data_IF_173351473007
#
_entry.id   IF_173351473007
#
_cell.length_a   1.000
_cell.length_b   1.000
_cell.length_c   1.000
_cell.angle_alpha   90.00
_cell.angle_beta   90.00
_cell.angle_gamma   90.00
#
_symmetry.space_group_name_H-M   'P 1'
#
loop_
_entity.id
_entity.type
_entity.pdbx_description
1 polymer ?
#
# COMPACT_ATOMS: atom_id res chain seq x y z
N UNK A 1 18.35 -16.12 -3.67
CA UNK A 1 16.78 -16.97 -4.68
C UNK A 1 16.21 -15.72 -4.85
N UNK A 2 16.22 -14.65 -5.88
CA UNK A 2 15.53 -14.01 -6.50
C UNK A 2 14.19 -14.36 -7.04
N UNK A 3 13.45 -14.21 -6.07
CA UNK A 3 12.23 -14.93 -6.67
C UNK A 3 11.65 -13.74 -7.54
N UNK A 4 11.27 -14.02 -8.89
CA UNK A 4 10.66 -13.30 -9.98
C UNK A 4 9.21 -12.99 -9.31
N UNK A 5 9.00 -10.90 -9.19
CA UNK A 5 8.11 -10.71 -8.88
C UNK A 5 7.35 -10.67 -10.46
N UNK A 6 6.19 -11.53 -10.22
CA UNK A 6 4.97 -12.35 -11.31
C UNK A 6 4.13 -10.98 -11.52
N UNK A 7 3.58 -10.66 -12.64
CA UNK A 7 2.21 -10.37 -12.89
C UNK A 7 1.04 -10.76 -11.64
N UNK A 8 1.27 -11.77 -11.55
CA UNK A 8 0.36 -12.88 -11.11
C UNK A 8 0.32 -12.57 -9.29
N UNK A 9 1.80 -12.76 -8.66
CA UNK A 9 1.96 -11.58 -7.37
C UNK A 9 1.29 -10.09 -7.11
N UNK A 10 1.47 -9.38 -8.37
CA UNK A 10 1.03 -8.52 -8.22
C UNK A 10 -0.29 -8.39 -8.46
N UNK A 11 -0.79 -9.30 -9.22
CA UNK A 11 -2.37 -9.17 -9.12
C UNK A 11 -2.97 -9.73 -7.58
N UNK A 12 -2.42 -10.46 -7.27
CA UNK A 12 -2.62 -10.91 -5.74
C UNK A 12 -2.86 -10.37 -4.53
N UNK A 13 -1.75 -9.24 -4.74
CA UNK A 13 -1.20 -8.40 -3.65
C UNK A 13 -2.25 -7.26 -3.97
N UNK A 14 -2.69 -6.60 -4.76
CA UNK A 14 -3.93 -6.20 -5.40
C UNK A 14 -5.06 -6.69 -5.13
N UNK A 15 -5.36 -7.21 -5.46
CA UNK A 15 -6.70 -8.29 -4.76
C UNK A 15 -7.29 -8.03 -3.24
N UNK A 16 -5.76 -8.74 -2.58
CA UNK A 16 -5.90 -8.62 -1.34
C UNK A 16 -5.89 -7.80 -0.58
N UNK A 17 -5.24 -6.61 -1.07
CA UNK A 17 -5.40 -5.12 -0.23
C UNK A 17 -6.41 -4.81 -0.43
N UNK A 18 -7.24 -4.94 -1.77
CA UNK A 18 -8.37 -4.44 -2.00
C UNK A 18 -9.95 -5.13 -1.09
N UNK A 19 -9.70 -6.55 -1.13
CA UNK A 19 -10.45 -7.25 -0.29
C UNK A 19 -10.66 -6.43 1.28
N UNK A 20 -9.78 -6.59 1.57
CA UNK A 20 -9.19 -6.18 2.74
C UNK A 20 -9.95 -5.03 3.28
N UNK A 21 -9.51 -3.54 2.51
CA UNK A 21 -10.08 -2.40 2.78
C UNK A 21 -11.17 -2.42 2.32
N UNK A 22 -11.97 -3.12 1.48
CA UNK A 22 -13.76 -3.51 1.79
C UNK A 22 -14.68 -3.99 2.98
N UNK A 23 -13.44 -4.42 3.73
CA UNK A 23 -14.25 -5.06 4.80
C UNK A 23 -14.82 -6.76 4.82
N UNK A 24 -14.47 -7.29 2.98
CA UNK A 24 -14.96 -8.32 2.43
C UNK A 24 -14.35 -9.48 3.42
N UNK A 25 -12.94 -9.23 4.03
CA UNK A 25 -12.52 -10.32 4.95
C UNK A 25 -12.84 -9.58 6.34
N UNK A 26 -13.79 -10.51 7.04
CA UNK A 26 -13.61 -10.56 8.47
C UNK A 26 -12.74 -10.43 9.67
N UNK A 27 -11.28 -10.45 8.90
CA UNK A 27 -9.80 -10.87 9.42
C UNK A 27 -8.91 -9.21 9.34
N UNK A 28 -9.89 -8.04 9.34
CA UNK A 28 -8.98 -6.95 9.09
C UNK A 28 -8.39 -6.90 10.32
N UNK A 29 -7.20 -6.94 11.12
CA UNK A 29 -6.38 -6.67 12.18
C UNK A 29 -5.23 -5.94 11.97
N UNK A 30 -4.62 -5.37 12.99
CA UNK A 30 -3.56 -4.46 12.67
C UNK A 30 -2.55 -5.30 12.74
N UNK A 31 -2.27 -6.47 12.52
CA UNK A 31 -0.77 -7.29 12.43
C UNK A 31 -1.14 -7.98 11.15
N UNK A 32 -2.33 -7.78 10.35
CA UNK A 32 -2.16 -8.07 8.93
C UNK A 32 -2.37 -6.87 8.05
N UNK A 33 -2.98 -5.92 8.13
CA UNK A 33 -2.29 -4.52 7.81
C UNK A 33 -1.56 -4.68 7.50
N UNK A 34 -0.20 -4.81 8.89
CA UNK A 34 1.09 -4.93 8.91
C UNK A 34 1.96 -6.04 7.34
N UNK A 35 1.68 -7.00 7.51
CA UNK A 35 1.99 -7.79 6.59
C UNK A 35 1.95 -7.38 4.93
N UNK A 36 0.81 -6.66 4.66
CA UNK A 36 0.87 -6.30 3.45
C UNK A 36 1.21 -4.61 3.30
N UNK A 37 1.25 -4.12 3.87
CA UNK A 37 2.44 -3.08 3.97
C UNK A 37 3.84 -3.06 4.09
N UNK A 38 4.22 -4.48 4.21
CA UNK A 38 5.39 -4.83 4.43
C UNK A 38 5.73 -5.49 2.47
N UNK A 39 4.82 -6.33 1.92
CA UNK A 39 4.68 -6.62 0.90
C UNK A 39 4.71 -5.40 -0.04
N UNK A 40 3.87 -3.95 0.04
CA UNK A 40 4.12 -2.69 -0.78
C UNK A 40 5.35 -2.23 -0.40
N UNK A 41 6.07 -2.12 0.41
CA UNK A 41 7.63 -1.61 1.05
C UNK A 41 8.18 -2.53 -0.45
N UNK A 42 7.89 -3.82 -0.12
CA UNK A 42 9.26 -4.36 -0.48
C UNK A 42 8.98 -4.55 -2.27
N UNK A 43 7.83 -3.96 -3.26
CA UNK A 43 7.72 -3.48 -4.20
C UNK A 43 8.15 -2.36 -4.67
N UNK A 44 8.01 -1.01 -3.50
CA UNK A 44 8.00 0.02 -3.79
C UNK A 44 9.48 0.25 -3.99
N UNK A 45 10.31 -0.38 -2.72
CA UNK A 45 11.79 -0.53 -2.77
C UNK A 45 12.32 -0.31 -4.18
N UNK A 46 11.67 -0.92 -5.08
CA UNK A 46 12.94 -1.61 -6.23
C UNK A 46 13.08 -0.18 -7.17
N UNK A 47 12.11 0.88 -6.92
CA UNK A 47 12.75 2.05 -8.06
C UNK A 47 12.69 3.29 -7.24
N UNK A 48 13.87 4.14 -6.89
CA UNK A 48 13.66 5.47 -6.69
C UNK A 48 12.92 6.22 -6.71
N UNK A 49 11.93 6.35 -7.83
CA UNK A 49 10.74 7.35 -7.89
C UNK A 49 9.53 6.90 -7.03
N UNK A 50 9.56 5.48 -6.51
CA UNK A 50 8.25 5.14 -5.80
C UNK A 50 8.85 4.57 -4.30
N UNK A 51 10.65 5.26 -3.63
CA UNK A 51 11.35 4.97 -2.63
C UNK A 51 10.39 5.79 -1.28
N UNK A 52 9.91 6.96 -1.82
CA UNK A 52 9.59 8.02 -0.60
C UNK A 52 8.02 7.31 -0.27
N UNK A 53 7.27 6.37 -1.63
CA UNK A 53 5.74 6.15 -0.82
C UNK A 53 5.84 5.26 0.38
N UNK A 54 7.59 4.35 -0.42
CA UNK A 54 7.81 2.90 0.51
C UNK A 54 8.11 3.29 2.12
N UNK A 55 8.67 4.99 2.10
CA UNK A 55 8.55 5.20 3.47
C UNK A 55 7.49 6.22 4.49
N UNK A 56 6.60 6.46 3.42
CA UNK A 56 5.13 7.08 3.93
C UNK A 56 4.57 5.48 4.61
N UNK A 57 4.74 4.51 3.73
CA UNK A 57 3.92 2.99 4.55
C UNK A 57 4.77 2.06 5.80
N UNK A 58 6.42 2.63 5.69
CA UNK A 58 6.60 2.35 7.17
C UNK A 58 6.58 3.06 8.36
N UNK A 59 5.91 4.61 7.82
CA UNK A 59 5.13 5.52 9.02
C UNK A 59 3.89 4.44 9.21
N UNK A 60 3.29 4.13 8.39
CA UNK A 60 2.07 3.59 8.34
C UNK A 60 2.01 2.42 9.10
N UNK A 61 2.83 1.74 8.69
CA UNK A 61 3.36 0.22 9.86
C UNK A 61 3.68 0.41 11.18
N UNK A 62 4.19 1.49 11.39
CA UNK A 62 4.88 1.79 12.87
C UNK A 62 3.60 2.59 13.78
N UNK A 63 2.72 3.26 12.91
CA UNK A 63 1.74 3.59 13.84
C UNK A 63 0.36 2.34 14.12
N UNK A 64 0.79 1.59 12.93
CA UNK A 64 -0.75 -0.04 13.02
C UNK A 64 0.15 -1.01 14.39
N UNK A 65 1.40 -0.68 14.32
CA UNK A 65 2.55 -1.56 15.68
C UNK A 65 1.94 -0.51 16.85
N UNK A 66 1.87 0.37 17.14
CA UNK A 66 1.61 1.57 17.92
C UNK A 66 0.51 0.90 19.35
N UNK A 67 1.04 1.33 20.31
CA UNK A 67 0.10 0.92 22.11
C UNK A 67 0.01 2.00 22.76
N UNK A 68 -0.61 2.46 22.70
CA UNK A 68 -2.01 2.08 21.94
C UNK A 68 -2.24 2.19 20.64
N UNK A 69 -3.46 2.21 19.62
CA UNK A 69 -3.45 2.65 17.98
C UNK A 69 -4.06 3.87 17.99
N UNK A 70 -3.14 4.61 17.42
CA UNK A 70 -4.09 5.88 17.22
C UNK A 70 -4.66 6.06 15.72
N UNK A 71 -6.27 6.04 15.96
CA UNK A 71 -6.72 5.51 14.39
C UNK A 71 -6.82 7.25 13.70
N UNK A 72 -6.69 8.42 14.04
CA UNK A 72 -7.00 9.41 13.74
C UNK A 72 -5.35 9.57 12.68
N UNK A 73 -3.85 8.96 13.44
CA UNK A 73 -3.07 9.25 13.11
C UNK A 73 -2.75 7.90 11.81
N UNK A 74 -3.32 6.80 12.14
CA UNK A 74 -3.19 6.03 10.77
C UNK A 74 -4.23 6.67 9.41
N UNK A 75 -5.36 7.26 9.63
CA UNK A 75 -6.48 7.51 8.72
C UNK A 75 -5.60 8.54 7.89
N UNK A 76 -5.03 9.60 8.88
CA UNK A 76 -4.09 10.92 8.24
C UNK A 76 -2.90 10.31 6.99
N UNK A 77 -2.08 9.17 7.67
CA UNK A 77 -0.99 8.83 7.06
C UNK A 77 -1.34 7.85 5.87
N UNK A 78 -2.99 7.72 5.77
CA UNK A 78 -3.32 6.42 4.77
C UNK A 78 -3.52 7.40 4.12
N UNK A 79 -4.32 8.82 4.23
CA UNK A 79 -4.72 9.59 3.15
C UNK A 79 -3.24 10.09 2.28
N UNK A 80 -2.11 10.47 2.97
CA UNK A 80 -1.16 10.87 2.77
C UNK A 80 -0.35 10.05 1.77
N UNK A 81 -0.09 9.27 1.88
CA UNK A 81 0.30 7.95 1.10
C UNK A 81 -0.65 7.71 0.09
N UNK A 82 -2.07 7.67 -0.09
CA UNK A 82 -2.87 7.59 -1.26
C UNK A 82 -2.93 9.00 -2.25
N UNK A 83 -2.44 10.41 -1.53
CA UNK A 83 -2.49 11.63 -2.53
C UNK A 83 -0.89 11.46 -3.15
N UNK A 84 -0.15 10.75 -2.53
CA UNK A 84 1.42 10.71 -3.17
C UNK A 84 1.47 9.73 -4.19
N UNK A 85 0.91 8.58 -3.95
CA UNK A 85 0.41 7.66 -4.78
C UNK A 85 0.24 8.37 -6.80
N UNK A 86 -0.84 9.35 -6.24
CA UNK A 86 -1.58 9.48 -7.26
C UNK A 86 -0.82 10.83 -7.98
N UNK A 87 0.31 11.52 -7.28
CA UNK A 87 1.23 12.75 -7.96
C UNK A 87 2.04 11.38 -9.17
N UNK A 88 2.62 10.37 -8.04
CA UNK A 88 3.50 9.81 -9.19
C UNK A 88 3.40 8.40 -10.05
N UNK A 89 2.09 8.12 -9.68
CA UNK A 89 1.78 7.27 -10.76
C UNK A 89 1.56 7.64 -12.11
N UNK A 90 1.40 9.06 -12.63
CA UNK A 90 1.60 9.54 -14.21
C UNK A 90 3.05 10.00 -14.34
N UNK A 91 4.29 10.07 -13.42
CA UNK A 91 5.60 10.09 -13.65
C UNK A 91 6.11 8.73 -14.20
N UNK A 92 5.44 7.66 -13.95
CA UNK A 92 6.08 6.55 -14.13
C UNK A 92 5.90 6.02 -15.74
N UNK A 93 4.69 6.85 -16.53
CA UNK A 93 4.48 6.75 -17.95
C UNK A 93 3.66 5.66 -17.94
N UNK A 94 2.85 5.33 -18.86
CA UNK A 94 1.96 4.21 -19.38
C UNK A 94 1.93 3.24 -19.28
N UNK A 95 3.35 2.73 -19.68
CA UNK A 95 4.01 1.35 -19.60
C UNK A 95 4.42 0.76 -18.24
N UNK A 96 3.62 -0.58 -18.44
CA UNK A 96 4.21 -1.35 -17.22
C UNK A 96 2.87 -1.25 -15.87
N UNK A 97 3.53 -2.55 -14.83
CA UNK A 97 2.79 -2.82 -13.69
C UNK A 97 2.69 -1.53 -12.91
N UNK A 98 3.55 -1.33 -12.92
CA UNK A 98 3.78 -0.44 -11.60
C UNK A 98 2.90 0.77 -11.75
N UNK A 99 2.44 1.56 -12.53
CA UNK A 99 1.17 2.45 -12.54
C UNK A 99 -0.20 1.81 -12.03
N UNK A 100 -0.51 0.51 -12.68
CA UNK A 100 -1.64 0.15 -12.02
C UNK A 100 -1.64 -0.64 -10.38
N UNK A 101 -0.20 -0.99 -9.79
CA UNK A 101 -0.21 -1.12 -8.60
C UNK A 101 -0.64 0.16 -7.95
N UNK A 102 0.29 1.14 -8.24
CA UNK A 102 -0.06 2.48 -7.65
C UNK A 102 -1.48 2.55 -7.84
N UNK A 103 -1.97 2.98 -8.76
CA UNK A 103 -3.41 3.21 -8.69
C UNK A 103 -4.39 2.30 -8.15
N UNK A 104 -4.58 1.28 -7.77
CA UNK A 104 -4.90 0.39 -7.23
C UNK A 104 -4.79 0.87 -5.82
N UNK A 105 -2.78 0.75 -5.28
CA UNK A 105 -2.79 1.22 -4.02
C UNK A 105 -3.41 2.34 -3.23
N UNK A 106 -3.75 3.71 -4.30
CA UNK A 106 -4.45 4.92 -3.96
C UNK A 106 -5.51 4.33 -3.74
N UNK A 107 -6.53 3.92 -4.82
CA UNK A 107 -7.67 3.48 -4.40
C UNK A 107 -7.82 2.86 -3.36
N UNK A 108 -6.86 1.76 -2.90
CA UNK A 108 -7.47 0.77 -1.67
C UNK A 108 -7.00 1.90 -0.35
N UNK A 109 -6.18 2.62 -0.60
CA UNK A 109 -5.69 3.71 1.03
C UNK A 109 -7.07 4.62 1.06
N UNK A 110 -7.47 5.27 0.40
CA UNK A 110 -8.32 5.98 0.08
C UNK A 110 -9.76 5.31 0.71
N UNK A 111 -10.30 4.32 0.70
CA UNK A 111 -11.64 3.82 0.65
C UNK A 111 -11.10 3.01 2.34
N UNK A 112 -10.24 2.96 2.54
CA UNK A 112 -9.77 2.25 4.13
C UNK A 112 -9.97 3.51 4.85
N UNK A 113 -9.96 4.57 4.59
CA UNK A 113 -9.93 6.40 4.91
C UNK A 113 -10.70 7.31 5.31
N UNK A 114 -11.65 6.30 4.78
CA UNK A 114 -13.41 6.74 4.75
C UNK A 114 -13.92 6.04 5.95
#
# INVERSE_FOLDING_TARGET
MNQMNTLADTTELIETTTSLLMGNEASLTPQRGIEIIDQWIGRLSESETTQSIAGDLQILKSLLAGSPVNADAIMDQMKLVAGKVLLIAPELGAEGEMPSLLAALATALRMGSE
#
